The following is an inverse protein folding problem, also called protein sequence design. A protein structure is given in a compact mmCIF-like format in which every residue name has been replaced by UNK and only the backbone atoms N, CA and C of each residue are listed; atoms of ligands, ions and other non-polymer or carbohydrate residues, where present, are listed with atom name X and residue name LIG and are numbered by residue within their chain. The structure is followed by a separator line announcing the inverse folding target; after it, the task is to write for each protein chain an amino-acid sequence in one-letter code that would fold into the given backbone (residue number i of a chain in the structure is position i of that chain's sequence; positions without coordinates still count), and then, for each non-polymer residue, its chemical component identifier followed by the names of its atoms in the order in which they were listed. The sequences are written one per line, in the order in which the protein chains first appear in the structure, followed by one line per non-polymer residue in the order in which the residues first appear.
data_IF_418332589566
#
_entry.id   IF_418332589566
#
_cell.length_a   1.000
_cell.length_b   1.000
_cell.length_c   1.000
_cell.angle_alpha   90.00
_cell.angle_beta   90.00
_cell.angle_gamma   90.00
#
_symmetry.space_group_name_H-M   'P 1'
#
loop_
_entity.id
_entity.type
_entity.pdbx_description
1 polymer ?
#
# COMPACT_ATOMS: atom_id res chain seq x y z
N UNK A 1 2.46 20.07 3.74
CA UNK A 1 3.89 18.60 3.85
C UNK A 1 5.09 19.10 4.05
N UNK A 2 6.15 17.89 4.47
CA UNK A 2 7.50 18.03 4.65
C UNK A 2 8.00 19.33 5.30
N UNK A 3 7.19 19.93 6.23
CA UNK A 3 7.36 20.87 7.66
C UNK A 3 8.93 21.04 8.50
N UNK A 4 8.92 19.64 8.69
CA UNK A 4 9.84 19.13 9.69
C UNK A 4 10.41 18.16 9.27
N UNK A 5 11.75 17.68 8.60
CA UNK A 5 12.55 16.74 7.97
C UNK A 5 13.29 16.42 9.11
N UNK A 6 13.33 14.75 9.01
CA UNK A 6 14.28 13.90 10.19
C UNK A 6 15.06 13.07 9.48
N UNK A 7 16.17 13.10 9.62
CA UNK A 7 16.99 12.48 8.88
C UNK A 7 17.67 11.43 10.17
N UNK A 8 17.56 9.76 9.74
CA UNK A 8 18.49 9.40 10.63
C UNK A 8 19.30 7.99 9.92
N UNK A 9 20.07 7.92 10.38
CA UNK A 9 21.08 6.90 10.20
C UNK A 9 21.68 5.77 10.77
N UNK A 10 21.14 4.26 10.46
CA UNK A 10 21.34 3.05 11.62
C UNK A 10 19.97 2.62 11.68
N UNK A 11 20.14 1.89 12.37
CA UNK A 11 18.91 1.08 13.08
C UNK A 11 17.85 2.02 14.18
N UNK A 12 16.31 1.93 13.23
CA UNK A 12 15.34 2.59 14.22
C UNK A 12 14.87 1.83 14.87
N UNK A 13 14.84 1.77 16.88
CA UNK A 13 14.15 0.78 17.80
C UNK A 13 12.45 0.69 16.97
N UNK A 14 11.62 0.00 17.85
CA UNK A 14 9.92 -0.23 17.52
C UNK A 14 9.70 1.24 17.70
N UNK A 15 8.53 1.22 16.96
CA UNK A 15 7.68 2.51 16.85
C UNK A 15 8.06 3.68 16.32
N UNK A 16 8.95 3.47 15.77
CA UNK A 16 9.31 4.94 14.67
C UNK A 16 8.32 5.32 14.13
N UNK A 17 8.34 6.97 14.31
CA UNK A 17 7.54 7.26 13.45
C UNK A 17 5.93 7.32 13.88
N UNK A 18 5.55 6.85 14.64
CA UNK A 18 4.09 6.44 15.95
C UNK A 18 3.22 7.63 16.00
N UNK A 19 2.41 7.51 15.58
CA UNK A 19 1.35 8.71 15.76
C UNK A 19 1.52 9.80 14.84
N UNK A 20 2.45 9.86 14.34
CA UNK A 20 3.37 11.13 14.05
C UNK A 20 2.28 11.92 13.08
N UNK A 21 1.88 13.62 13.01
CA UNK A 21 1.12 14.00 12.27
C UNK A 21 1.22 14.42 10.87
N UNK A 22 0.52 15.08 9.95
CA UNK A 22 0.75 15.52 8.94
C UNK A 22 1.96 16.88 8.87
N UNK A 23 3.01 16.98 8.62
CA UNK A 23 3.93 17.76 8.29
C UNK A 23 5.07 17.15 8.75
N UNK A 24 5.73 16.06 8.80
CA UNK A 24 6.26 15.43 9.38
C UNK A 24 7.28 14.47 8.32
N UNK A 25 8.43 14.31 8.13
CA UNK A 25 9.04 13.34 7.09
C UNK A 25 10.44 13.22 7.51
N UNK A 26 10.03 11.34 8.16
CA UNK A 26 11.37 10.74 8.20
C UNK A 26 12.08 10.37 6.95
N UNK A 27 13.48 10.78 6.85
CA UNK A 27 14.46 9.57 5.89
C UNK A 27 15.20 8.90 7.16
N UNK A 28 15.01 7.24 6.68
CA UNK A 28 16.20 6.31 7.64
C UNK A 28 16.82 6.21 6.44
N UNK A 29 17.98 5.98 6.62
CA UNK A 29 19.14 5.17 6.17
C UNK A 29 19.47 4.05 6.67
N UNK A 30 19.04 3.21 6.80
CA UNK A 30 19.37 2.04 7.53
C UNK A 30 17.93 1.63 7.75
N UNK A 31 17.73 0.47 8.72
CA UNK A 31 16.80 -0.34 8.76
C UNK A 31 15.69 0.28 9.88
N UNK A 32 14.49 -0.18 10.12
CA UNK A 32 13.13 -0.30 11.15
C UNK A 32 13.14 -1.24 12.37
N UNK A 33 12.53 -1.35 13.29
CA UNK A 33 11.98 -2.48 13.63
C UNK A 33 11.01 -2.58 13.58
N UNK A 34 9.87 -3.80 14.48
CA UNK A 34 8.51 -3.65 14.67
C UNK A 34 7.97 -2.08 14.59
N UNK A 35 6.64 -1.99 14.18
CA UNK A 35 5.12 -1.43 14.62
C UNK A 35 6.00 0.16 14.16
N UNK A 36 6.61 0.25 12.67
CA UNK A 36 7.32 1.01 12.39
C UNK A 36 5.74 1.98 12.06
N UNK A 37 5.83 3.38 12.17
CA UNK A 37 4.50 3.88 11.82
C UNK A 37 3.59 3.68 12.45
N UNK A 38 3.25 2.91 13.50
CA UNK A 38 1.81 2.65 14.44
C UNK A 38 1.31 3.48 14.39
N UNK A 39 -0.21 3.90 14.33
CA UNK A 39 -1.34 4.67 13.90
C UNK A 39 -1.09 6.00 13.10
N UNK A 40 0.47 5.66 12.43
CA UNK A 40 0.85 7.15 11.01
C UNK A 40 -0.66 8.29 11.06
N UNK A 41 -0.31 9.22 11.23
CA UNK A 41 -1.78 10.60 11.15
C UNK A 41 -1.08 12.07 10.12
N UNK A 42 -0.89 10.91 8.85
CA UNK A 42 -0.29 12.13 7.86
C UNK A 42 1.02 12.19 7.67
N UNK A 43 2.34 11.85 8.49
CA UNK A 43 3.69 11.66 8.32
C UNK A 43 3.67 11.09 7.05
N UNK A 44 5.03 11.31 6.83
CA UNK A 44 5.53 10.22 5.90
C UNK A 44 7.01 9.79 6.38
N UNK A 45 7.04 8.73 5.79
CA UNK A 45 8.52 7.94 6.40
C UNK A 45 8.93 6.96 5.22
N UNK A 46 9.87 7.17 4.91
CA UNK A 46 10.90 6.85 4.19
C UNK A 46 12.20 6.03 4.42
N UNK A 47 12.22 4.69 4.08
CA UNK A 47 13.17 3.52 4.51
C UNK A 47 13.97 2.89 3.25
N UNK A 48 15.52 3.35 3.45
CA UNK A 48 16.02 2.87 2.73
C UNK A 48 17.54 2.13 2.95
N UNK A 49 17.98 1.41 2.06
CA UNK A 49 19.21 0.75 2.66
C UNK A 49 20.71 1.97 2.64
N UNK A 50 21.54 1.93 3.28
CA UNK A 50 22.53 2.76 2.66
C UNK A 50 23.13 2.48 1.91
N UNK A 51 23.83 3.87 1.11
CA UNK A 51 23.93 3.31 -0.27
C UNK A 51 25.31 2.75 -0.40
N UNK A 52 25.99 2.44 0.64
CA UNK A 52 27.70 1.40 0.19
C UNK A 52 26.63 0.11 0.48
N UNK A 53 25.16 -0.54 0.83
CA UNK A 53 25.27 -1.47 1.42
C UNK A 53 25.31 -2.56 0.44
N UNK A 54 25.60 -3.64 0.54
CA UNK A 54 25.93 -4.74 -0.71
C UNK A 54 25.21 -5.52 -0.79
N UNK A 55 23.43 -5.37 0.00
CA UNK A 55 22.41 -6.31 -0.30
C UNK A 55 21.51 -5.81 -1.47
N UNK A 56 20.91 -6.91 -1.98
CA UNK A 56 19.55 -6.43 -2.73
C UNK A 56 18.99 -5.78 -2.05
N UNK A 57 17.96 -5.24 -2.09
CA UNK A 57 16.88 -4.29 -1.13
C UNK A 57 15.60 -4.92 -1.22
N UNK A 58 14.88 -5.79 -2.20
CA UNK A 58 14.21 -6.21 -2.58
C UNK A 58 14.06 -7.54 -2.30
N UNK A 59 15.29 -8.33 -1.80
CA UNK A 59 15.05 -9.45 -1.18
C UNK A 59 15.68 -9.84 0.22
N UNK A 60 15.61 -8.50 0.79
CA UNK A 60 15.94 -8.82 2.49
C UNK A 60 15.26 -7.60 3.18
N UNK A 61 15.59 -7.96 4.44
CA UNK A 61 14.46 -7.46 5.76
C UNK A 61 14.50 -6.44 5.88
N UNK A 62 14.02 -5.11 5.44
CA UNK A 62 14.35 -3.52 6.21
C UNK A 62 13.75 -3.05 7.19
N UNK A 63 12.51 -3.59 7.36
CA UNK A 63 11.14 -3.14 8.25
C UNK A 63 10.76 -4.40 8.59
N UNK A 64 10.33 -4.37 10.05
CA UNK A 64 10.17 -5.84 10.94
C UNK A 64 8.60 -5.49 10.77
N UNK A 65 8.21 -6.38 11.92
CA UNK A 65 6.33 -6.81 11.62
C UNK A 65 5.72 -5.32 12.16
N UNK A 66 4.30 -5.83 12.05
CA UNK A 66 3.00 -4.95 12.16
C UNK A 66 3.00 -3.47 11.77
N UNK A 67 3.97 -3.59 10.48
CA UNK A 67 4.26 -1.67 10.70
C UNK A 67 2.60 -1.43 10.04
N UNK A 68 2.45 -0.05 10.41
CA UNK A 68 1.36 1.15 9.94
C UNK A 68 0.24 0.22 10.58
N UNK A 69 0.65 -0.21 11.90
CA UNK A 69 -1.03 -1.08 12.18
C UNK A 69 -1.87 0.39 12.58
N UNK A 70 -2.87 0.22 12.72
CA UNK A 70 -3.96 0.92 12.75
C UNK A 70 -3.91 2.23 12.06
N UNK A 71 -3.13 2.20 11.14
CA UNK A 71 -2.98 4.36 11.03
C UNK A 71 -3.84 4.36 9.87
N UNK A 72 -4.18 5.49 10.18
CA UNK A 72 -5.48 6.59 9.06
C UNK A 72 -4.89 7.50 8.33
N UNK A 73 -3.91 7.91 8.22
CA UNK A 73 -3.38 8.26 7.42
C UNK A 73 -1.79 8.75 6.81
N UNK A 74 -1.10 9.36 5.79
CA UNK A 74 0.12 9.63 5.68
C UNK A 74 0.92 8.80 4.53
N UNK A 75 2.00 8.64 4.38
CA UNK A 75 2.55 8.09 3.33
C UNK A 75 4.23 7.42 3.45
N UNK A 76 4.14 5.91 3.04
CA UNK A 76 5.40 5.39 3.14
C UNK A 76 5.91 4.64 2.10
N UNK A 77 7.44 4.43 2.40
CA UNK A 77 8.07 3.89 1.44
C UNK A 77 9.21 3.34 1.41
N UNK A 78 9.15 1.72 1.36
CA UNK A 78 9.78 1.34 1.78
C UNK A 78 11.00 0.31 0.75
N UNK A 79 12.01 0.73 0.78
CA UNK A 79 12.98 -0.21 -0.62
C UNK A 79 13.72 -1.14 0.52
N UNK A 80 12.41 -2.03 0.92
CA UNK A 80 12.97 -3.90 0.95
C UNK A 80 11.77 -4.25 1.45
N UNK A 81 11.79 -5.71 1.98
CA UNK A 81 11.10 -6.45 2.56
C UNK A 81 10.56 -5.56 3.93
N UNK A 82 9.37 -5.74 4.13
CA UNK A 82 8.82 -5.80 5.08
C UNK A 82 8.31 -7.24 6.42
N UNK A 83 8.53 -7.36 7.37
CA UNK A 83 7.84 -8.62 8.10
C UNK A 83 6.37 -8.71 7.58
N UNK A 84 6.05 -9.63 8.99
CA UNK A 84 4.63 -9.72 9.05
C UNK A 84 3.86 -8.71 9.17
N UNK A 85 1.94 -8.80 9.08
CA UNK A 85 1.61 -8.25 8.82
C UNK A 85 1.32 -6.61 8.47
N UNK A 86 2.26 -6.45 7.53
CA UNK A 86 2.52 -4.86 6.95
C UNK A 86 0.91 -4.24 6.62
N UNK A 87 0.50 -3.38 7.15
CA UNK A 87 -0.43 -2.50 7.02
C UNK A 87 -1.62 -3.35 7.42
N UNK A 88 -1.28 -3.76 8.65
CA UNK A 88 -2.79 -4.48 9.94
C UNK A 88 -3.47 -3.56 9.78
N UNK A 89 -5.06 -3.39 9.69
CA UNK A 89 -6.07 -2.48 9.79
C UNK A 89 -5.47 -0.88 9.86
N UNK A 90 -4.78 -1.40 8.07
CA UNK A 90 -4.79 0.13 7.69
C UNK A 90 -5.96 0.64 7.26
N UNK A 91 -6.12 2.05 7.74
CA UNK A 91 -7.37 2.77 7.98
C UNK A 91 -7.32 4.32 6.40
N UNK A 92 -5.84 4.14 5.87
CA UNK A 92 -5.70 5.63 4.75
C UNK A 92 -4.19 6.13 4.59
N UNK A 93 -3.12 4.96 5.21
CA UNK A 93 -1.69 5.07 4.41
C UNK A 93 -1.81 5.21 3.16
N UNK A 94 -1.12 5.41 2.99
CA UNK A 94 -0.60 4.94 1.48
C UNK A 94 0.91 4.41 1.50
N UNK A 95 1.26 3.41 1.02
CA UNK A 95 2.41 2.11 0.86
C UNK A 95 2.53 1.92 -0.05
N UNK A 96 4.55 2.20 -0.10
CA UNK A 96 4.65 1.48 -1.10
C UNK A 96 5.94 0.83 -0.69
N UNK A 97 6.31 -0.87 -1.07
CA UNK A 97 7.57 -1.50 -0.44
C UNK A 97 7.85 -2.80 -1.73
N UNK A 98 8.78 -2.98 -1.42
CA UNK A 98 9.48 -4.19 -2.39
C UNK A 98 9.32 -5.92 -1.90
N UNK A 99 8.97 -5.36 -0.68
CA UNK A 99 8.10 -7.08 -0.33
C UNK A 99 7.32 -7.42 0.84
N UNK A 100 6.60 -7.98 1.30
CA UNK A 100 6.03 -8.76 2.32
C UNK A 100 6.13 -9.83 2.85
N UNK A 101 6.50 -9.88 4.13
CA UNK A 101 5.89 -11.54 5.16
C UNK A 101 4.76 -11.83 4.95
N UNK A 102 4.09 -12.82 5.88
CA UNK A 102 2.51 -13.51 6.19
C UNK A 102 1.60 -12.42 6.36
N UNK A 103 0.05 -12.27 6.39
CA UNK A 103 -0.84 -11.50 6.97
C UNK A 103 -0.85 -9.96 6.31
N UNK A 104 0.14 -9.53 4.97
CA UNK A 104 -0.04 -8.48 4.59
C UNK A 104 -1.35 -8.14 4.04
N UNK A 105 -1.86 -6.30 5.02
CA UNK A 105 -3.00 -6.07 4.51
C UNK A 105 -4.27 -6.75 5.45
N UNK A 106 -3.95 -7.31 6.32
CA UNK A 106 -4.59 -8.13 7.36
C UNK A 106 -6.00 -6.93 7.96
N UNK A 107 -7.33 -7.19 7.59
CA UNK A 107 -8.06 -6.10 8.52
C UNK A 107 -7.85 -4.74 8.14
N UNK A 108 -7.70 -4.81 6.51
CA UNK A 108 -7.70 -3.28 5.82
C UNK A 108 -8.77 -2.83 5.72
N UNK A 109 -8.93 -1.76 6.10
CA UNK A 109 -10.59 -0.50 5.93
C UNK A 109 -10.61 0.78 5.48
N UNK A 110 -8.63 0.83 4.64
CA UNK A 110 -8.82 2.02 3.73
C UNK A 110 -7.60 2.49 3.55
N UNK A 111 -6.87 3.42 2.58
CA UNK A 111 -5.60 3.66 2.29
C UNK A 111 -4.77 2.32 0.96
N UNK A 112 -4.01 2.91 1.00
CA UNK A 112 -3.42 2.12 -0.46
C UNK A 112 -1.74 1.16 -0.24
N UNK A 113 -1.73 -0.03 -0.90
CA UNK A 113 -0.62 -0.96 -0.71
C UNK A 113 -0.05 -0.99 -2.26
N UNK A 114 1.14 -0.86 -2.37
CA UNK A 114 1.74 -1.73 -3.47
C UNK A 114 2.75 -2.07 -2.99
N UNK A 115 2.95 -3.14 -3.62
CA UNK A 115 4.17 -4.30 -3.28
C UNK A 115 4.50 -4.31 -4.59
N UNK A 116 6.05 -4.06 -4.61
CA UNK A 116 6.88 -4.37 -6.18
C UNK A 116 7.68 -5.69 -5.94
N UNK A 117 7.05 -6.67 -4.77
CA UNK A 117 7.95 -7.70 -5.01
C UNK A 117 6.82 -8.97 -4.32
N UNK A 118 7.86 -9.99 -3.53
CA UNK A 118 6.90 -10.70 -3.23
C UNK A 118 6.36 -10.61 -1.81
N UNK A 119 5.06 -11.43 -1.61
CA UNK A 119 4.03 -11.14 -0.06
C UNK A 119 4.42 -12.90 0.02
N UNK A 120 3.99 -12.71 1.58
CA UNK A 120 3.64 -14.00 2.18
C UNK A 120 2.43 -14.42 1.66
N UNK A 121 1.83 -15.20 2.79
CA UNK A 121 1.15 -16.38 2.61
C UNK A 121 -0.53 -15.18 3.57
N UNK A 122 -1.62 -15.49 3.29
CA UNK A 122 -2.91 -15.14 4.11
C UNK A 122 -2.99 -13.16 3.59
N UNK A 123 -2.77 -12.73 2.55
CA UNK A 123 -2.61 -11.47 2.05
C UNK A 123 -4.21 -11.35 2.36
N UNK A 124 -4.61 -9.85 3.09
CA UNK A 124 -5.91 -9.24 2.29
C UNK A 124 -7.10 -10.24 3.06
N UNK A 125 -6.17 -11.02 4.60
CA UNK A 125 -7.58 -11.43 5.15
C UNK A 125 -8.18 -10.70 6.11
N UNK A 126 -9.85 -10.73 6.04
CA UNK A 126 -10.62 -9.65 6.71
C UNK A 126 -10.28 -7.88 6.19
N UNK A 127 -9.60 -8.07 5.02
CA UNK A 127 -9.70 -6.85 4.09
C UNK A 127 -11.27 -6.14 3.69
N UNK A 128 -11.30 -5.07 4.23
CA UNK A 128 -12.96 -4.94 4.19
C UNK A 128 -13.26 -3.75 3.21
N UNK A 129 -12.17 -2.59 3.23
CA UNK A 129 -11.66 -1.14 2.40
C UNK A 129 -10.15 -1.08 2.12
N UNK A 130 -10.12 -0.20 0.97
CA UNK A 130 -9.02 0.18 0.54
C UNK A 130 -8.82 -0.59 -0.86
N UNK A 131 -7.59 -0.23 -1.11
CA UNK A 131 -7.04 -1.35 -2.68
C UNK A 131 -5.54 -1.43 -1.93
N UNK A 132 -5.42 -2.48 -3.07
CA UNK A 132 -3.64 -2.92 -2.58
C UNK A 132 -3.52 -3.33 -4.39
N UNK A 133 -2.18 -3.18 -4.51
CA UNK A 133 -1.73 -3.81 -6.68
C UNK A 133 -0.32 -4.32 -5.66
N UNK A 134 -0.06 -5.29 -6.18
CA UNK A 134 0.79 -6.46 -6.17
C UNK A 134 1.26 -6.74 -7.82
N UNK A 135 2.59 -6.50 -7.48
CA UNK A 135 3.78 -6.91 -8.71
C UNK A 135 3.44 -8.43 -8.15
N UNK A 136 2.71 -9.25 -9.35
CA UNK A 136 3.03 -11.13 -9.47
C UNK A 136 3.77 -11.55 -10.09
N UNK A 137 5.30 -11.66 -10.08
CA UNK A 137 6.16 -12.13 -11.04
C UNK A 137 5.78 -13.17 -11.73
N UNK A 138 5.24 -14.66 -10.51
CA UNK A 138 5.27 -15.46 -10.73
C UNK A 138 4.35 -16.57 -10.83
N UNK A 139 3.00 -15.12 -10.75
CA UNK A 139 1.92 -15.87 -11.08
C UNK A 139 1.06 -16.85 -10.13
N UNK A 140 1.53 -16.75 -9.07
CA UNK A 140 1.27 -17.90 -7.79
C UNK A 140 0.85 -17.13 -6.84
N UNK A 141 0.42 -15.58 -6.34
CA UNK A 141 -0.02 -14.90 -5.59
C UNK A 141 -1.55 -15.25 -4.99
N UNK A 142 -2.15 -15.25 -6.12
CA UNK A 142 -4.01 -15.15 -6.57
C UNK A 142 -3.91 -16.82 -6.01
N UNK A 143 -3.33 -17.97 -6.33
CA UNK A 143 -3.23 -19.74 -6.11
C UNK A 143 -3.22 -19.70 -4.69
N UNK A 144 -1.78 -18.92 -4.26
CA UNK A 144 -1.32 -19.42 -2.59
C UNK A 144 -0.78 -18.46 -1.76
N UNK A 145 -1.28 -17.43 -2.15
CA UNK A 145 -1.05 -16.38 -1.43
C UNK A 145 -2.02 -15.36 -1.02
N UNK A 146 -3.00 -15.59 -1.52
CA UNK A 146 -4.14 -14.57 -1.15
C UNK A 146 -5.06 -14.95 -0.70
N UNK A 147 -5.29 -14.54 0.00
CA UNK A 147 -7.11 -14.82 0.90
C UNK A 147 -8.03 -13.98 0.42
N UNK A 148 -9.28 -14.99 -0.17
CA UNK A 148 -10.24 -14.73 -1.34
C UNK A 148 -11.55 -14.49 -0.73
N UNK A 149 -11.67 -14.40 0.89
CA UNK A 149 -12.96 -14.36 1.17
C UNK A 149 -13.95 -13.47 1.14
N UNK A 150 -12.99 -12.23 1.22
CA UNK A 150 -13.61 -10.80 0.97
C UNK A 150 -12.98 -10.03 -0.07
N UNK A 151 -12.13 -10.57 -1.06
CA UNK A 151 -11.73 -9.38 -2.15
C UNK A 151 -11.49 -9.68 -3.50
N UNK A 152 -11.87 -9.14 -4.51
CA UNK A 152 -11.57 -9.50 -5.99
C UNK A 152 -10.23 -9.12 -6.46
N UNK A 153 -9.98 -9.54 -7.67
CA UNK A 153 -8.57 -9.81 -8.40
C UNK A 153 -8.77 -9.30 -9.64
N UNK A 154 -8.01 -8.39 -10.10
CA UNK A 154 -8.24 -7.98 -11.71
C UNK A 154 -6.78 -7.42 -12.19
N UNK A 155 -6.66 -8.24 -13.32
CA UNK A 155 -5.15 -7.57 -13.92
C UNK A 155 -4.95 -6.19 -13.66
N UNK A 156 -4.39 -5.11 -13.75
CA UNK A 156 -4.34 -4.22 -13.70
C UNK A 156 -3.96 -3.49 -15.04
N UNK A 157 -3.72 -3.92 -16.17
CA UNK A 157 -3.98 -3.94 -17.12
C UNK A 157 -5.40 -3.96 -18.16
N UNK A 158 -6.57 -4.54 -17.20
CA UNK A 158 -7.67 -4.66 -17.69
C UNK A 158 -8.63 -3.62 -16.84
N UNK A 159 -7.72 -2.70 -15.99
CA UNK A 159 -8.24 -1.66 -15.09
C UNK A 159 -8.58 -0.38 -15.94
N UNK A 160 -8.93 0.68 -15.30
CA UNK A 160 -9.00 2.22 -15.97
C UNK A 160 -7.66 2.68 -16.26
N UNK A 161 -7.62 3.88 -17.29
CA UNK A 161 -5.86 4.03 -17.66
C UNK A 161 -5.22 5.23 -16.64
N UNK A 162 -6.61 5.85 -15.10
CA UNK A 162 -6.30 5.89 -13.90
C UNK A 162 -5.57 5.14 -12.83
N UNK A 163 -5.58 4.37 -12.43
CA UNK A 163 -5.06 3.21 -12.08
C UNK A 163 -4.11 2.71 -12.40
N UNK A 164 -3.58 2.53 -13.88
CA UNK A 164 -2.94 2.24 -14.43
C UNK A 164 -1.72 3.50 -14.01
N UNK A 165 -2.04 4.95 -14.32
CA UNK A 165 -1.04 6.39 -14.13
C UNK A 165 -0.89 6.23 -12.84
N UNK A 166 -1.43 6.22 -11.76
CA UNK A 166 -1.50 5.78 -10.50
C UNK A 166 -0.37 5.23 -10.32
N UNK A 167 -0.18 4.14 -10.22
CA UNK A 167 0.12 2.80 -10.08
C UNK A 167 2.06 3.33 -10.14
N UNK A 168 2.22 3.69 -11.41
CA UNK A 168 3.45 4.09 -11.85
C UNK A 168 3.57 5.42 -11.16
N UNK A 169 2.82 6.09 -11.26
CA UNK A 169 3.37 7.64 -9.93
C UNK A 169 3.50 7.44 -8.75
N UNK A 170 3.06 6.03 -7.89
CA UNK A 170 3.67 5.79 -6.80
C UNK A 170 5.52 4.83 -7.12
N UNK A 171 5.32 4.24 -7.90
CA UNK A 171 6.73 3.53 -8.05
C UNK A 171 7.45 4.88 -8.66
N UNK A 172 7.53 5.88 -9.33
CA UNK A 172 8.33 6.97 -9.33
C UNK A 172 8.44 7.79 -8.26
N UNK A 173 7.32 8.24 -7.33
CA UNK A 173 7.89 8.74 -6.15
C UNK A 173 8.64 8.08 -4.94
N UNK A 174 8.42 6.74 -5.17
CA UNK A 174 9.12 5.22 -4.42
C UNK A 174 10.45 4.83 -5.05
N UNK A 175 10.75 5.25 -6.09
CA UNK A 175 12.24 5.50 -6.84
C UNK A 175 12.80 6.74 -6.42
N UNK A 176 12.50 7.86 -6.73
CA UNK A 176 12.74 9.16 -6.33
C UNK A 176 12.94 9.35 -4.86
N UNK A 177 12.50 9.05 -3.87
CA UNK A 177 12.48 9.17 -2.67
C UNK A 177 13.64 8.16 -1.78
N UNK A 178 13.48 6.97 -2.38
CA UNK A 178 14.49 5.97 -1.74
C UNK A 178 15.40 5.51 -2.99
N UNK A 179 15.68 5.70 -4.11
CA UNK A 179 16.96 5.26 -4.92
C UNK A 179 16.66 4.41 -5.36
N UNK A 180 15.56 3.24 -4.96
CA UNK A 180 14.79 2.26 -5.38
C UNK A 180 15.83 1.41 -6.76
N UNK A 181 16.85 1.14 -7.21
CA UNK A 181 17.00 -0.40 -8.31
C UNK A 181 15.88 -0.98 -8.78
N UNK A 182 14.95 -1.75 -7.75
CA UNK A 182 13.69 -2.37 -8.43
C UNK A 182 13.03 -1.30 -8.62
N UNK A 183 12.46 -0.06 -8.26
CA UNK A 183 11.62 0.49 -9.01
C UNK A 183 12.21 1.52 -10.46
N UNK A 184 13.18 1.28 -10.31
CA UNK A 184 13.74 1.87 -11.49
C UNK A 184 14.01 0.76 -12.32
N UNK A 185 13.89 -0.27 -12.25
CA UNK A 185 14.11 -1.71 -13.40
C UNK A 185 12.36 -1.75 -13.94
N UNK A 186 11.50 -1.28 -12.88
CA UNK A 186 10.55 -1.95 -13.16
C UNK A 186 9.92 0.01 -13.87
N UNK A 187 10.27 0.88 -13.54
CA UNK A 187 9.91 2.31 -14.91
C UNK A 187 10.24 2.08 -16.24
N UNK A 188 11.55 1.38 -15.89
CA UNK A 188 12.37 1.26 -17.54
C UNK A 188 11.99 0.22 -18.09
N UNK A 189 11.18 -0.71 -17.14
CA UNK A 189 10.67 -1.69 -18.24
C UNK A 189 8.99 -1.95 -17.70
N UNK A 190 8.32 -0.86 -18.24
CA UNK A 190 7.07 -0.43 -17.82
C UNK A 190 6.39 -1.66 -18.62
N UNK A 191 6.26 -1.63 -19.73
CA UNK A 191 5.32 -2.05 -20.51
C UNK A 191 5.34 -4.06 -20.47
N UNK A 192 6.46 -4.52 -19.70
CA UNK A 192 6.78 -5.88 -19.54
C UNK A 192 5.98 -5.94 -17.86
N UNK A 193 6.22 -5.03 -17.12
CA UNK A 193 5.79 -5.07 -15.54
C UNK A 193 4.69 -5.03 -15.67
N UNK A 194 3.67 -4.04 -16.15
CA UNK A 194 2.44 -3.47 -16.09
C UNK A 194 0.94 -4.74 -16.07
N UNK A 195 1.97 -5.75 -17.23
CA UNK A 195 0.82 -7.02 -16.97
C UNK A 195 1.17 -7.97 -16.23
N UNK A 196 2.04 -7.60 -14.81
CA UNK A 196 2.10 -8.39 -14.09
C UNK A 196 1.53 -7.82 -12.93
N UNK A 197 1.14 -6.66 -12.44
CA UNK A 197 0.63 -5.71 -11.62
C UNK A 197 -1.27 -6.21 -11.32
N UNK A 198 -1.22 -6.73 -10.51
CA UNK A 198 -2.75 -6.98 -10.17
C UNK A 198 -3.47 -5.96 -9.19
N UNK A 199 -4.57 -5.49 -9.12
CA UNK A 199 -5.61 -4.39 -8.29
C UNK A 199 -6.47 -5.92 -7.05
N UNK A 200 -6.07 -5.48 -6.02
CA UNK A 200 -6.91 -6.35 -5.25
C UNK A 200 -8.07 -5.29 -4.26
N UNK A 201 -9.28 -5.70 -4.58
CA UNK A 201 -10.27 -5.16 -4.21
C UNK A 201 -11.58 -5.51 -3.14
N UNK A 202 -11.37 -5.08 -2.04
CA UNK A 202 -12.62 -5.51 -1.20
C UNK A 202 -13.95 -5.59 -2.30
N UNK A 203 -14.69 -6.78 -2.14
CA UNK A 203 -16.10 -6.72 -2.56
C UNK A 203 -17.21 -5.83 -2.07
N UNK A 204 -16.91 -5.52 -1.05
CA UNK A 204 -18.14 -4.79 -0.79
C UNK A 204 -17.84 -3.07 -0.78
N UNK A 205 -16.56 -2.73 -0.86
CA UNK A 205 -16.11 -1.53 -1.03
C UNK A 205 -15.97 -1.08 -2.44
N UNK A 206 -15.79 -2.36 -3.40
CA UNK A 206 -16.36 -1.73 -4.53
C UNK A 206 -17.75 -1.53 -5.45
N UNK A 207 -18.63 -2.66 -4.32
CA UNK A 207 -19.77 -1.91 -4.52
C UNK A 207 -20.17 -1.02 -4.34
N UNK A 208 -19.60 0.16 -3.18
CA UNK A 208 -19.78 1.33 -2.62
C UNK A 208 -19.43 2.16 -3.85
N UNK A 209 -18.10 1.81 -4.25
CA UNK A 209 -17.67 2.80 -5.38
C UNK A 209 -18.36 2.93 -6.27
N UNK A 210 -18.91 2.12 -6.74
CA UNK A 210 -19.63 1.43 -8.16
C UNK A 210 -20.97 2.13 -7.85
N UNK A 211 -21.69 2.23 -6.25
CA UNK A 211 -22.57 2.96 -6.34
C UNK A 211 -22.64 4.03 -6.33
N UNK A 212 -21.44 5.28 -5.87
CA UNK A 212 -21.08 6.22 -5.44
C UNK A 212 -21.34 7.18 -7.06
N UNK A 213 -20.19 6.06 -8.08
CA UNK A 213 -19.79 6.74 -9.50
C UNK A 213 -21.09 6.87 -10.09
N UNK A 214 -22.38 5.57 -10.32
CA UNK A 214 -23.70 5.86 -10.58
C UNK A 214 -24.46 7.17 -9.78
N UNK A 215 -24.28 7.55 -8.65
CA UNK A 215 -25.02 8.36 -8.06
C UNK A 215 -24.27 9.84 -8.52
N UNK A 216 -22.86 10.08 -8.63
CA UNK A 216 -22.41 11.13 -9.65
C UNK A 216 -22.64 11.44 -11.00
N UNK A 217 -22.36 10.04 -11.75
CA UNK A 217 -23.32 10.15 -13.08
C UNK A 217 -24.49 10.48 -13.31
N UNK A 218 -25.44 10.94 -12.35
CA UNK A 218 -26.82 11.06 -11.75
C UNK A 218 -26.97 12.56 -11.51
N UNK A 219 -25.55 12.92 -11.25
CA UNK A 219 -25.75 14.84 -11.14
C UNK A 219 -25.42 15.13 -9.58
N UNK A 220 -25.46 14.48 -8.41
CA UNK A 220 -25.29 14.14 -7.06
C UNK A 220 -24.11 14.42 -6.92
N UNK A 221 -23.31 15.06 -6.18
CA UNK A 221 -22.35 15.58 -5.44
C UNK A 221 -21.67 15.40 -3.85
N UNK A 222 -20.75 15.11 -3.56
CA UNK A 222 -20.53 15.49 -1.93
C UNK A 222 -21.35 14.10 -1.12
N UNK A 223 -21.74 15.02 0.09
CA UNK A 223 -22.68 13.71 0.79
C UNK A 223 -23.81 13.58 0.53
N UNK A 224 -24.96 14.48 -0.55
CA UNK A 224 -26.20 13.69 -1.44
C UNK A 224 -25.07 12.65 -2.29
N UNK A 225 -24.19 12.51 -2.85
CA UNK A 225 -24.12 11.48 -3.49
C UNK A 225 -23.32 9.95 -2.58
N UNK A 226 -22.75 10.41 -1.93
CA UNK A 226 -22.24 9.67 -0.20
C UNK A 226 -23.78 8.80 0.04
N UNK A 227 -24.50 9.65 0.58
CA UNK A 227 -26.07 9.04 0.91
C UNK A 227 -26.61 8.32 0.43
N UNK A 228 -26.70 8.42 -1.30
CA UNK A 228 -27.35 7.64 -2.19
C UNK A 228 -26.70 6.24 -2.59
N UNK A 229 -25.19 6.31 -2.43
CA UNK A 229 -24.71 5.19 -2.41
C UNK A 229 -24.77 4.12 -1.82
N UNK A 230 -25.03 4.78 -0.26
CA UNK A 230 -25.12 4.05 1.60
C UNK A 230 -26.59 3.40 1.11
N UNK A 231 -27.69 4.24 0.39
CA UNK A 231 -29.19 3.61 0.60
C UNK A 231 -29.09 2.42 -0.41
N UNK A 232 -28.46 2.72 -1.57
CA UNK A 232 -28.33 1.52 -2.59
C UNK A 232 -27.38 0.56 -2.19
N UNK A 233 -26.90 0.63 -1.37
CA UNK A 233 -26.21 -0.89 -0.84
C UNK A 233 -26.66 -1.50 0.36
N UNK A 234 -27.34 -0.85 1.00
CA UNK A 234 -28.50 -1.29 2.25
C UNK A 234 -29.53 -1.99 1.57
N UNK A 235 -30.13 -1.46 0.50
CA UNK A 235 -31.46 -1.97 -0.09
C UNK A 235 -30.80 -3.47 -0.92
N UNK A 236 -29.40 -3.80 -1.55
CA UNK A 236 -28.81 -4.50 -1.98
C UNK A 236 -28.26 -5.74 -1.46
N UNK A 237 -28.01 -5.57 0.27
CA UNK A 237 -27.78 -6.32 1.00
C UNK A 237 -28.74 -6.68 1.90
N UNK A 238 -30.19 -6.91 1.59
CA UNK A 238 -31.64 -7.37 1.96
C UNK A 238 -32.01 -8.70 0.78
#
# INVERSE_FOLDING_TARGET
EDTVRINLHGSAGQSLGAFCPQGMTFFVDGDTNDYCGKGLSGAKIIVRPPKDSPFVAHENIITGNVCFYGATSGKAYIAGVAGERFCVRNSGVQAVVEGLGDHGCEYMTGGLVLCLGRTGRNFGAGMSGGVAYILDEFGDFVSKKLNKEMVKVYPLVECDDEDISHVRSLITEHEELTGSKRAENILLNWDLFVKKFIKILPQDYERVLLALKRAEERGLQGDEAVQAAFEENVAAGN
#
